data_IF_196246223202
#
_entry.id   IF_196246223202
#
_cell.length_a   1.000
_cell.length_b   1.000
_cell.length_c   1.000
_cell.angle_alpha   90.00
_cell.angle_beta   90.00
_cell.angle_gamma   90.00
#
_symmetry.space_group_name_H-M   'P 1'
#
loop_
_entity.id
_entity.type
_entity.pdbx_description
1 polymer ?
#
# COMPACT_ATOMS: atom_id res chain seq x y z
N UNK A 1 5.67 13.73 -29.38
CA UNK A 1 4.31 13.86 -28.46
C UNK A 1 4.42 12.44 -27.06
N UNK A 2 4.74 12.88 -26.34
CA UNK A 2 4.73 12.21 -25.24
C UNK A 2 3.35 11.72 -24.78
N UNK A 3 2.83 10.34 -24.77
CA UNK A 3 1.54 9.90 -24.70
C UNK A 3 0.89 10.58 -22.81
N UNK A 4 0.46 11.06 -22.64
CA UNK A 4 0.16 11.29 -21.27
C UNK A 4 -0.90 10.05 -20.44
N UNK A 5 0.22 9.71 -19.71
CA UNK A 5 -0.83 8.57 -18.94
C UNK A 5 -1.91 9.11 -17.93
N UNK A 6 -3.08 8.69 -18.46
CA UNK A 6 -4.88 9.44 -17.65
C UNK A 6 -4.88 8.65 -16.55
N UNK A 7 -6.01 8.48 -15.95
CA UNK A 7 -6.37 7.82 -14.56
C UNK A 7 -6.80 6.57 -15.12
N UNK A 8 -7.57 6.51 -16.65
CA UNK A 8 -7.79 5.56 -16.80
C UNK A 8 -6.81 4.46 -17.40
N UNK A 9 -5.72 4.72 -17.80
CA UNK A 9 -4.93 3.84 -18.19
C UNK A 9 -4.43 3.44 -17.30
N UNK A 10 -4.33 4.37 -15.80
CA UNK A 10 -3.80 3.81 -14.54
C UNK A 10 -4.66 2.77 -14.19
N UNK A 11 -5.61 2.49 -14.07
CA UNK A 11 -6.85 2.10 -13.56
C UNK A 11 -6.91 0.45 -14.00
N UNK A 12 -6.64 0.62 -15.56
CA UNK A 12 -6.20 -0.36 -16.33
C UNK A 12 -5.45 -1.15 -16.42
N UNK A 13 -4.00 -0.35 -15.85
CA UNK A 13 -2.60 -1.29 -15.65
C UNK A 13 -2.71 -1.70 -14.16
N UNK A 14 -2.91 -1.00 -13.31
CA UNK A 14 -3.82 -1.22 -11.51
C UNK A 14 -4.40 -2.93 -11.86
N UNK A 15 -5.32 -2.78 -12.33
CA UNK A 15 -6.24 -4.24 -12.66
C UNK A 15 -5.55 -5.29 -13.15
N UNK A 16 -4.92 -5.03 -14.22
CA UNK A 16 -3.84 -5.93 -14.73
C UNK A 16 -3.34 -6.81 -14.12
N UNK A 17 -2.23 -5.33 -13.40
CA UNK A 17 -1.12 -5.89 -12.45
C UNK A 17 -1.22 -6.30 -11.50
N UNK A 18 -2.25 -5.69 -10.78
CA UNK A 18 -2.66 -6.33 -9.32
C UNK A 18 -3.92 -7.91 -9.41
N UNK A 19 -3.90 -8.09 -10.75
CA UNK A 19 -4.49 -9.50 -11.14
C UNK A 19 -3.86 -10.57 -10.17
N UNK A 20 -2.86 -10.42 -10.42
CA UNK A 20 -1.81 -11.44 -10.64
C UNK A 20 -1.28 -11.60 -8.24
N UNK A 21 -1.91 -10.66 -8.07
CA UNK A 21 -1.59 -10.10 -6.67
C UNK A 21 -2.91 -10.74 -6.21
N UNK A 22 -3.94 -11.26 -6.54
CA UNK A 22 -5.62 -11.24 -5.83
C UNK A 22 -5.97 -10.04 -5.40
N UNK A 23 -5.35 -8.84 -5.30
CA UNK A 23 -5.76 -8.16 -4.45
C UNK A 23 -6.94 -7.44 -4.90
N UNK A 24 -7.04 -7.23 -6.69
CA UNK A 24 -8.26 -6.39 -7.11
C UNK A 24 -9.55 -6.96 -7.24
N UNK A 25 -10.99 -6.58 -7.13
CA UNK A 25 -12.30 -7.21 -6.81
C UNK A 25 -12.36 -7.50 -8.30
N UNK A 26 -13.10 -8.37 -8.34
CA UNK A 26 -13.96 -8.90 -9.42
C UNK A 26 -15.11 -8.50 -9.84
N UNK A 27 -15.37 -7.73 -11.00
CA UNK A 27 -16.48 -7.20 -11.35
C UNK A 27 -17.86 -7.88 -11.03
N UNK A 28 -19.00 -7.41 -10.67
CA UNK A 28 -20.37 -7.85 -9.85
C UNK A 28 -20.74 -8.43 -11.02
N UNK A 29 -20.38 -8.35 -12.62
CA UNK A 29 -20.67 -9.26 -13.37
C UNK A 29 -20.06 -10.75 -14.06
N UNK A 30 -18.96 -10.93 -13.38
CA UNK A 30 -17.96 -11.86 -13.46
C UNK A 30 -19.03 -13.29 -13.88
N UNK A 31 -17.93 -13.84 -14.54
CA UNK A 31 -18.72 -14.99 -14.94
C UNK A 31 -18.14 -16.32 -13.82
N UNK A 32 -19.16 -17.31 -13.68
CA UNK A 32 -18.85 -18.56 -12.44
C UNK A 32 -17.53 -18.77 -12.67
N UNK A 33 -16.73 -19.22 -13.85
CA UNK A 33 -15.57 -19.88 -14.14
C UNK A 33 -14.26 -18.76 -13.72
N UNK A 34 -14.78 -17.21 -14.13
CA UNK A 34 -13.81 -15.85 -13.85
C UNK A 34 -13.96 -15.84 -11.95
N UNK A 35 -14.62 -16.65 -11.67
CA UNK A 35 -14.74 -16.30 -10.09
C UNK A 35 -14.21 -17.91 -9.14
N UNK A 36 -14.20 -18.98 -10.13
CA UNK A 36 -13.61 -20.25 -9.82
C UNK A 36 -12.10 -19.94 -10.14
N UNK A 37 -11.32 -19.69 -11.22
CA UNK A 37 -10.23 -19.45 -11.18
C UNK A 37 -9.64 -18.30 -10.42
N UNK A 38 -9.95 -17.46 -9.80
CA UNK A 38 -9.87 -16.21 -8.89
C UNK A 38 -9.42 -17.12 -7.67
N UNK A 39 -10.40 -17.69 -7.11
CA UNK A 39 -10.55 -18.35 -6.05
C UNK A 39 -9.25 -19.48 -6.18
N UNK A 40 -9.34 -20.30 -6.80
CA UNK A 40 -8.39 -20.99 -7.16
C UNK A 40 -7.09 -20.83 -7.00
N UNK A 41 -7.02 -19.52 -7.76
CA UNK A 41 -5.46 -19.16 -7.99
C UNK A 41 -4.82 -18.08 -6.34
N UNK A 42 -6.25 -17.70 -5.56
CA UNK A 42 -5.49 -17.54 -4.72
C UNK A 42 -5.44 -18.65 -3.53
N UNK A 43 -6.00 -19.54 -3.55
CA UNK A 43 -5.89 -20.92 -2.72
C UNK A 43 -4.65 -20.96 -3.03
N UNK A 44 -3.79 -21.16 -4.28
CA UNK A 44 -2.45 -21.62 -4.56
C UNK A 44 -1.47 -20.64 -4.52
N UNK A 45 -1.73 -19.03 -4.22
CA UNK A 45 -1.05 -18.49 -3.87
C UNK A 45 -0.63 -18.83 -1.87
N UNK A 46 -1.62 -18.85 -1.72
CA UNK A 46 -1.63 -19.43 -0.09
C UNK A 46 -0.81 -20.46 0.22
N UNK A 47 -1.25 -21.54 -0.36
CA UNK A 47 -0.33 -22.38 -0.63
C UNK A 47 1.26 -22.34 -0.95
N UNK A 48 1.62 -21.65 -1.94
CA UNK A 48 2.99 -21.74 -2.22
C UNK A 48 3.29 -20.54 -1.29
N UNK A 49 2.91 -20.16 -0.38
CA UNK A 49 3.45 -19.02 0.77
C UNK A 49 3.70 -20.13 1.78
N UNK A 50 2.70 -20.73 2.25
CA UNK A 50 2.50 -21.89 3.51
C UNK A 50 3.36 -22.77 3.17
N UNK A 51 4.01 -23.66 2.29
CA UNK A 51 4.73 -24.30 1.86
C UNK A 51 6.26 -23.66 1.85
N UNK A 52 6.16 -22.50 1.58
CA UNK A 52 7.76 -21.55 1.92
C UNK A 52 7.98 -21.29 3.56
N UNK A 53 6.90 -21.18 4.45
CA UNK A 53 6.76 -20.90 5.39
C UNK A 53 7.51 -21.97 6.51
N UNK A 54 6.67 -23.27 5.99
CA UNK A 54 7.35 -24.40 6.77
C UNK A 54 8.59 -24.78 6.50
N UNK A 55 9.24 -24.56 5.09
CA UNK A 55 10.65 -24.90 4.59
C UNK A 55 11.47 -24.02 5.73
N UNK A 56 11.08 -22.42 5.68
CA UNK A 56 11.84 -21.53 6.43
C UNK A 56 11.64 -21.98 8.13
N UNK A 57 10.81 -22.56 8.51
CA UNK A 57 10.47 -22.42 10.02
C UNK A 57 11.19 -23.63 10.40
N UNK A 58 11.35 -24.96 9.35
CA UNK A 58 12.06 -25.87 9.45
C UNK A 58 13.68 -25.91 9.83
N UNK A 59 14.00 -25.09 9.04
CA UNK A 59 15.65 -24.96 8.67
C UNK A 59 16.00 -23.50 10.40
N UNK A 60 15.09 -23.02 10.33
CA UNK A 60 15.44 -22.45 11.70
C UNK A 60 15.24 -23.13 12.79
N UNK A 61 14.51 -24.13 12.82
CA UNK A 61 14.40 -24.99 14.16
C UNK A 61 15.80 -26.09 13.83
N UNK A 62 16.29 -26.22 13.03
CA UNK A 62 17.14 -27.31 12.20
C UNK A 62 18.66 -27.12 13.00
N UNK A 63 18.66 -25.38 12.91
CA UNK A 63 20.07 -24.55 13.13
C UNK A 63 20.02 -23.52 14.30
N UNK A 64 20.81 -24.04 15.30
CA UNK A 64 20.64 -22.56 16.22
C UNK A 64 21.77 -21.95 15.92
N UNK A 65 22.22 -21.11 14.40
CA UNK A 65 22.59 -19.84 13.98
C UNK A 65 22.03 -18.86 13.63
N UNK A 66 22.68 -17.52 14.79
CA UNK A 66 21.61 -16.18 15.19
C UNK A 66 22.03 -15.75 13.78
N UNK A 67 22.86 -15.79 12.68
CA UNK A 67 22.43 -15.10 11.52
C UNK A 67 22.13 -15.14 10.74
N UNK A 68 21.75 -16.48 10.70
CA UNK A 68 20.78 -17.36 9.52
C UNK A 68 19.34 -17.19 10.40
N UNK A 69 19.11 -17.08 11.47
CA UNK A 69 17.91 -16.49 12.22
C UNK A 69 17.29 -15.36 11.69
N UNK A 70 18.48 -14.29 11.13
CA UNK A 70 18.18 -12.91 10.93
C UNK A 70 17.56 -12.88 9.26
N UNK A 71 18.64 -13.46 8.50
CA UNK A 71 17.87 -13.78 6.85
C UNK A 71 16.86 -14.95 6.94
N UNK A 72 16.57 -15.73 7.28
CA UNK A 72 15.57 -16.22 7.26
C UNK A 72 13.95 -15.61 7.89
N UNK A 73 14.31 -15.37 9.79
CA UNK A 73 13.37 -14.63 9.79
C UNK A 73 12.88 -12.80 8.91
N UNK A 74 13.65 -12.39 8.11
CA UNK A 74 13.22 -11.27 7.22
C UNK A 74 12.10 -11.89 6.29
N UNK A 75 12.44 -13.22 5.58
CA UNK A 75 12.19 -13.70 4.52
C UNK A 75 10.85 -14.15 5.06
N UNK A 76 10.48 -15.26 6.23
CA UNK A 76 9.78 -15.59 7.27
C UNK A 76 8.24 -14.22 6.94
N UNK A 77 9.07 -13.28 7.91
CA UNK A 77 8.38 -12.02 7.88
C UNK A 77 7.48 -11.69 6.66
N UNK A 78 8.09 -11.20 5.22
CA UNK A 78 7.61 -11.23 4.18
C UNK A 78 6.50 -12.25 3.81
N UNK A 79 6.76 -13.74 3.78
CA UNK A 79 5.93 -14.59 3.20
C UNK A 79 4.89 -14.87 4.40
N UNK A 80 4.85 -13.96 5.29
CA UNK A 80 3.76 -13.98 6.20
C UNK A 80 2.52 -12.98 6.12
N UNK A 81 3.49 -11.97 5.50
CA UNK A 81 2.96 -10.44 5.01
C UNK A 81 1.90 -11.08 4.08
N UNK A 82 2.34 -11.68 2.69
CA UNK A 82 1.62 -11.88 1.58
C UNK A 82 0.18 -12.94 1.92
N UNK A 83 1.03 -14.53 2.94
CA UNK A 83 -0.80 -14.63 3.55
C UNK A 83 -1.77 -13.57 3.92
N UNK A 84 -1.48 -12.92 5.00
CA UNK A 84 -2.11 -11.93 5.77
C UNK A 84 -2.93 -11.05 4.91
N UNK A 85 -1.85 -10.45 3.59
CA UNK A 85 -2.72 -9.91 2.91
C UNK A 85 -3.41 -10.13 1.75
N UNK A 86 -3.30 -11.16 1.60
CA UNK A 86 -4.48 -12.13 0.47
C UNK A 86 -5.85 -12.36 1.48
N UNK A 87 -5.60 -12.64 3.13
CA UNK A 87 -6.80 -12.83 3.47
C UNK A 87 -7.51 -11.48 3.63
N UNK A 88 -6.49 -10.57 4.19
CA UNK A 88 -7.66 -9.19 3.98
C UNK A 88 -8.22 -8.42 2.78
N UNK A 89 -7.75 -8.69 1.83
CA UNK A 89 -7.84 -8.58 0.46
C UNK A 89 -9.49 -8.91 0.35
N UNK A 90 -9.60 -10.34 0.34
CA UNK A 90 -10.47 -11.58 0.34
C UNK A 90 -11.61 -11.34 1.51
N UNK A 91 -11.35 -11.17 2.69
CA UNK A 91 -12.62 -10.48 3.49
C UNK A 91 -12.81 -9.21 2.74
N UNK A 92 -11.90 -7.88 2.44
CA UNK A 92 -12.63 -6.69 1.70
C UNK A 92 -13.39 -6.46 0.70
N UNK A 93 -13.22 -8.16 0.05
CA UNK A 93 -13.55 -8.07 -1.72
C UNK A 93 -14.59 -7.18 -1.98
N UNK A 94 -16.04 -7.79 -1.41
CA UNK A 94 -16.92 -6.69 -1.63
C UNK A 94 -17.27 -5.71 -1.53
N UNK A 95 -16.62 -4.65 -0.48
CA UNK A 95 -16.72 -3.39 0.03
C UNK A 95 -15.63 -2.79 -1.13
N UNK A 96 -14.44 -3.84 -1.73
CA UNK A 96 -13.87 -2.84 -2.40
C UNK A 96 -14.55 -2.96 -3.97
N UNK A 97 -14.74 -4.43 -4.26
CA UNK A 97 -15.69 -3.91 -5.24
C UNK A 97 -16.33 -2.89 -5.51
N UNK A 98 -17.40 -2.54 -4.32
CA UNK A 98 -18.20 -1.09 -4.47
C UNK A 98 -17.25 -0.01 -4.72
N UNK A 99 -17.08 -0.02 -3.60
CA UNK A 99 -15.84 1.38 -3.86
C UNK A 99 -14.92 1.43 -5.08
N UNK A 100 -14.77 0.42 -6.18
CA UNK A 100 -13.97 0.43 -7.12
C UNK A 100 -15.02 0.74 -8.24
N UNK A 101 -16.07 0.53 -8.17
CA UNK A 101 -17.55 0.73 -8.89
C UNK A 101 -17.73 2.26 -9.00
N UNK A 102 -17.75 2.72 -7.73
CA UNK A 102 -18.29 4.30 -7.97
C UNK A 102 -17.12 5.15 -8.21
N UNK A 103 -15.79 4.92 -7.90
CA UNK A 103 -14.65 5.25 -8.56
C UNK A 103 -15.00 5.81 -9.86
N UNK A 104 -15.19 4.38 -10.78
CA UNK A 104 -15.08 4.31 -12.44
C UNK A 104 -16.06 5.29 -12.59
N UNK A 105 -17.10 4.57 -12.04
CA UNK A 105 -18.53 5.49 -12.49
C UNK A 105 -18.69 7.08 -12.46
N UNK A 106 -18.18 7.53 -11.35
CA UNK A 106 -17.53 8.39 -10.90
C UNK A 106 -16.93 9.06 -12.25
N UNK A 107 -15.80 8.66 -12.20
CA UNK A 107 -14.65 9.39 -13.10
C UNK A 107 -15.15 9.34 -14.81
N UNK A 108 -15.69 8.45 -15.48
CA UNK A 108 -16.68 8.48 -16.60
C UNK A 108 -17.44 9.61 -16.68
N UNK A 109 -18.24 9.75 -15.44
CA UNK A 109 -18.87 11.12 -15.41
C UNK A 109 -18.90 12.08 -15.42
N UNK A 110 -17.33 12.21 -14.58
CA UNK A 110 -16.72 13.21 -14.84
C UNK A 110 -16.33 14.49 -15.73
N UNK A 111 -16.48 15.95 -15.22
CA UNK A 111 -16.55 17.16 -16.41
C UNK A 111 -15.12 17.33 -16.67
N UNK A 112 -14.72 18.04 -17.60
CA UNK A 112 -13.33 18.30 -17.95
C UNK A 112 -12.48 18.91 -16.82
N UNK A 113 -12.95 19.67 -16.39
CA UNK A 113 -12.08 20.11 -15.18
C UNK A 113 -11.84 19.64 -13.93
N UNK A 114 -12.65 18.34 -13.94
CA UNK A 114 -12.70 17.37 -12.72
C UNK A 114 -11.44 16.53 -13.35
N UNK A 115 -11.32 16.02 -14.74
CA UNK A 115 -10.58 15.35 -15.07
C UNK A 115 -9.24 15.67 -14.95
N UNK A 116 -9.15 17.15 -15.51
CA UNK A 116 -8.03 17.90 -15.52
C UNK A 116 -7.47 17.93 -13.68
N UNK A 117 -8.21 17.77 -12.47
CA UNK A 117 -7.88 17.81 -11.42
C UNK A 117 -7.17 16.56 -10.87
N UNK A 118 -8.03 15.54 -11.49
CA UNK A 118 -7.61 14.09 -11.22
C UNK A 118 -5.93 13.74 -11.96
N UNK A 119 -6.24 14.64 -13.37
CA UNK A 119 -5.07 14.48 -13.83
C UNK A 119 -3.68 15.04 -13.22
N UNK A 120 -3.79 15.89 -12.51
CA UNK A 120 -2.64 16.95 -11.56
C UNK A 120 -2.45 15.51 -10.77
N UNK A 121 -3.18 15.00 -9.83
CA UNK A 121 -3.01 14.22 -8.77
C UNK A 121 -2.00 13.04 -9.32
N UNK A 122 -2.45 12.36 -10.78
CA UNK A 122 -1.79 11.42 -11.42
C UNK A 122 -0.36 11.95 -11.52
N UNK A 123 -0.23 13.41 -11.97
CA UNK A 123 1.14 13.53 -12.63
C UNK A 123 2.70 13.70 -11.73
N UNK A 124 1.57 14.28 -9.98
CA UNK A 124 1.74 14.33 -8.72
C UNK A 124 2.59 12.95 -8.31
N UNK A 125 1.93 12.24 -8.82
CA UNK A 125 2.60 10.62 -8.06
C UNK A 125 2.91 9.45 -9.29
N UNK A 126 2.85 9.52 -10.63
CA UNK A 126 2.95 8.95 -10.98
C UNK A 126 5.03 8.44 -11.33
N UNK A 127 5.63 9.26 -10.90
CA UNK A 127 7.10 9.11 -10.98
C UNK A 127 7.73 8.36 -9.51
N UNK A 128 7.06 8.80 -8.82
CA UNK A 128 6.95 7.75 -7.73
C UNK A 128 6.66 6.47 -7.11
N UNK A 129 5.60 6.35 -7.55
CA UNK A 129 4.71 4.85 -7.85
C UNK A 129 6.00 4.18 -8.78
N UNK A 130 6.32 4.79 -10.44
CA UNK A 130 6.90 4.14 -11.17
C UNK A 130 8.03 4.14 -10.37
N UNK A 131 8.50 4.52 -9.88
CA UNK A 131 10.18 4.42 -9.17
C UNK A 131 10.19 3.27 -8.11
N UNK A 132 9.14 3.07 -7.23
CA UNK A 132 8.79 2.05 -6.60
C UNK A 132 8.73 1.01 -7.23
N UNK A 133 8.08 0.55 -8.41
CA UNK A 133 8.17 -0.85 -9.08
C UNK A 133 9.34 -1.10 -9.93
N UNK A 134 10.10 0.04 -10.28
CA UNK A 134 11.18 -0.34 -10.42
C UNK A 134 12.23 -0.77 -9.41
N UNK A 135 12.41 -0.17 -8.57
CA UNK A 135 12.69 -0.65 -6.75
C UNK A 135 12.81 -1.66 -6.94
N UNK A 136 11.40 -1.91 -6.39
CA UNK A 136 10.76 -3.58 -6.01
C UNK A 136 11.30 -4.96 -7.27
N UNK A 137 11.63 -4.56 -8.42
CA UNK A 137 11.95 -5.40 -9.89
C UNK A 137 13.29 -5.57 -9.60
N UNK A 138 14.10 -4.57 -9.06
CA UNK A 138 15.46 -4.45 -8.76
C UNK A 138 15.79 -5.20 -7.82
N UNK A 139 15.08 -4.93 -6.60
CA UNK A 139 15.29 -5.97 -5.06
C UNK A 139 14.92 -7.09 -5.60
N UNK A 140 13.78 -7.71 -6.44
CA UNK A 140 13.70 -8.98 -6.64
C UNK A 140 14.83 -10.16 -7.55
N UNK A 141 14.91 -8.90 -8.18
CA UNK A 141 16.14 -9.71 -9.59
C UNK A 141 17.69 -9.49 -9.14
N UNK A 142 17.55 -9.17 -7.70
CA UNK A 142 19.11 -9.34 -7.53
C UNK A 142 18.91 -10.22 -6.02
N UNK A 143 18.03 -10.66 -5.47
CA UNK A 143 17.63 -12.13 -4.73
C UNK A 143 17.51 -13.20 -5.56
N UNK A 144 16.99 -13.30 -6.98
CA UNK A 144 17.26 -14.30 -8.18
C UNK A 144 18.50 -14.41 -7.99
N UNK A 145 19.75 -13.12 -8.83
CA UNK A 145 20.54 -13.70 -9.01
C UNK A 145 21.93 -13.90 -7.79
N UNK A 146 21.53 -13.88 -6.42
CA UNK A 146 22.31 -13.87 -5.47
C UNK A 146 23.34 -15.77 -5.60
N UNK A 147 22.63 -16.36 -5.88
CA UNK A 147 23.34 -17.97 -6.36
C UNK A 147 24.67 -17.94 -7.67
N UNK A 148 24.42 -16.97 -7.70
CA UNK A 148 25.25 -16.99 -9.16
C UNK A 148 26.64 -16.35 -8.20
N UNK A 149 26.66 -15.36 -7.02
CA UNK A 149 27.90 -14.92 -6.38
C UNK A 149 28.07 -15.21 -5.07
N UNK A 150 27.37 -16.09 -4.86
CA UNK A 150 27.38 -16.91 -3.54
C UNK A 150 27.27 -18.30 -3.53
N UNK A 151 28.03 -19.37 -2.57
CA UNK A 151 27.96 -20.86 -2.35
C UNK A 151 26.59 -21.25 -2.15
N UNK A 152 25.55 -20.59 -1.88
CA UNK A 152 24.18 -20.99 -1.74
C UNK A 152 23.47 -21.43 -3.13
N UNK A 153 23.08 -23.07 -3.03
CA UNK A 153 22.25 -23.36 -4.11
C UNK A 153 21.21 -22.80 -4.95
N UNK A 154 20.52 -22.19 -3.41
CA UNK A 154 18.98 -21.76 -4.18
C UNK A 154 19.13 -19.67 -3.43
N UNK A 155 18.07 -19.00 -3.94
CA UNK A 155 17.89 -17.86 -3.87
C UNK A 155 17.93 -17.53 -2.66
N UNK A 156 16.68 -18.46 -1.37
CA UNK A 156 16.73 -18.57 0.12
C UNK A 156 17.14 -19.55 0.80
N UNK A 157 18.01 -19.12 2.03
CA UNK A 157 18.65 -20.15 2.47
C UNK A 157 17.94 -21.49 3.46
N UNK A 158 16.38 -21.54 3.17
CA UNK A 158 15.71 -22.46 3.02
C UNK A 158 16.47 -23.86 3.00
N UNK A 159 16.18 -24.71 3.75
CA UNK A 159 16.22 -26.50 3.51
C UNK A 159 15.14 -27.22 3.43
N UNK A 160 14.82 -28.28 3.28
CA UNK A 160 14.01 -29.14 3.23
C UNK A 160 14.74 -30.29 3.89
N UNK A 161 13.47 -30.87 4.15
CA UNK A 161 13.54 -32.86 4.97
C UNK A 161 14.40 -33.97 4.26
N UNK A 162 13.95 -33.46 2.99
CA UNK A 162 14.59 -34.30 1.59
C UNK A 162 15.50 -33.91 1.06
N UNK A 163 17.05 -34.82 0.49
CA UNK A 163 17.53 -34.14 -0.73
C UNK A 163 17.24 -33.45 -1.88
N UNK A 164 17.41 -32.24 -2.05
CA UNK A 164 17.05 -31.25 -3.25
C UNK A 164 17.81 -31.43 -4.06
N UNK A 165 19.44 -31.71 -3.73
CA UNK A 165 19.82 -31.97 -4.91
C UNK A 165 19.95 -32.78 -6.32
N UNK A 166 19.05 -33.51 -6.46
CA UNK A 166 18.70 -34.75 -7.50
C UNK A 166 18.10 -33.78 -8.64
N UNK A 167 17.77 -34.38 -9.98
CA UNK A 167 16.94 -33.68 -10.96
C UNK A 167 16.26 -34.44 -10.84
N UNK A 168 14.70 -33.83 -11.18
CA UNK A 168 14.22 -32.63 -11.45
C UNK A 168 14.13 -31.72 -10.49
N UNK A 169 14.02 -32.52 -8.41
CA UNK A 169 13.66 -31.71 -7.69
C UNK A 169 14.61 -30.32 -6.99
N UNK A 170 15.82 -30.33 -8.18
CA UNK A 170 16.16 -28.98 -8.08
C UNK A 170 15.90 -27.85 -8.27
N UNK A 171 15.62 -28.31 -9.76
CA UNK A 171 14.85 -27.61 -10.94
C UNK A 171 13.28 -26.72 -9.77
N UNK A 172 12.65 -27.66 -9.79
CA UNK A 172 11.20 -27.60 -8.86
C UNK A 172 11.33 -26.35 -8.06
N UNK A 173 12.14 -26.89 -7.09
CA UNK A 173 12.55 -25.67 -5.79
C UNK A 173 13.08 -24.92 -6.33
N UNK A 174 14.02 -24.43 -6.88
CA UNK A 174 14.62 -23.30 -7.55
C UNK A 174 13.82 -22.42 -8.23
N UNK A 175 12.35 -23.24 -9.17
CA UNK A 175 11.39 -22.49 -9.79
C UNK A 175 10.19 -21.72 -8.14
N UNK A 176 9.97 -22.97 -7.16
CA UNK A 176 9.29 -22.12 -6.23
C UNK A 176 9.54 -20.94 -5.64
N UNK A 177 11.24 -21.34 -5.63
CA UNK A 177 11.84 -19.67 -4.82
C UNK A 177 11.43 -18.71 -5.75
N UNK A 178 11.95 -18.65 -6.41
CA UNK A 178 11.54 -17.52 -7.69
C UNK A 178 9.95 -16.81 -8.03
N UNK A 179 9.10 -18.17 -7.70
CA UNK A 179 7.84 -18.03 -7.46
C UNK A 179 7.45 -17.48 -6.48
N UNK A 180 8.36 -17.52 -5.21
CA UNK A 180 8.03 -16.95 -3.43
C UNK A 180 8.30 -15.44 -3.91
N UNK A 181 9.45 -15.15 -4.16
CA UNK A 181 10.05 -13.62 -4.96
C UNK A 181 9.12 -13.00 -5.06
N UNK A 182 8.66 -13.41 -6.71
CA UNK A 182 7.81 -12.23 -7.68
C UNK A 182 6.23 -12.83 -7.19
N UNK A 183 5.94 -13.39 -6.45
CA UNK A 183 4.83 -12.95 -5.32
C UNK A 183 5.08 -12.41 -4.40
N UNK A 184 6.35 -11.89 -3.57
CA UNK A 184 6.69 -10.97 -2.43
C UNK A 184 6.67 -9.64 -3.25
N UNK A 185 7.32 -9.48 -4.56
CA UNK A 185 6.88 -8.63 -5.08
C UNK A 185 5.97 -7.82 -5.55
N UNK A 186 5.12 -8.83 -6.25
CA UNK A 186 3.98 -8.38 -6.66
C UNK A 186 2.81 -7.82 -5.31
N UNK A 187 2.93 -8.53 -4.28
CA UNK A 187 2.49 -8.04 -3.14
C UNK A 187 2.46 -7.09 -2.26
N UNK A 188 3.50 -6.22 -1.93
CA UNK A 188 4.17 -5.28 -1.59
C UNK A 188 3.70 -3.73 -2.69
N UNK A 189 3.94 -4.54 -3.84
CA UNK A 189 3.55 -3.77 -4.99
C UNK A 189 1.67 -3.22 -5.02
N UNK A 190 0.94 -4.28 -4.40
CA UNK A 190 -0.59 -4.16 -3.97
C UNK A 190 -1.00 -2.92 -3.53
N UNK A 191 -0.22 -2.77 -2.56
CA UNK A 191 -0.16 -1.46 -1.73
C UNK A 191 -0.58 0.17 -2.55
N UNK A 192 -0.29 -0.28 -3.70
CA UNK A 192 -0.85 1.34 -4.67
C UNK A 192 -1.87 1.17 -4.65
N UNK A 193 -3.12 0.16 -5.00
CA UNK A 193 -3.97 -0.27 -5.23
C UNK A 193 -5.04 0.99 -3.36
N UNK A 194 -4.35 0.01 -2.35
CA UNK A 194 -5.60 1.24 -1.22
C UNK A 194 -4.86 2.52 -1.49
N UNK A 195 -3.69 2.94 -1.86
CA UNK A 195 -3.43 4.25 -2.07
C UNK A 195 -3.82 5.26 -3.15
N UNK A 196 -3.94 4.62 -4.29
CA UNK A 196 -5.05 4.88 -5.26
C UNK A 196 -6.38 5.60 -4.72
N UNK A 197 -7.01 4.31 -4.02
CA UNK A 197 -8.20 5.03 -3.17
C UNK A 197 -8.30 6.09 -2.50
N UNK A 198 -7.26 5.94 -1.82
CA UNK A 198 -7.15 7.63 -0.88
C UNK A 198 -6.77 8.83 -1.62
N UNK A 199 -5.94 8.30 -2.70
CA UNK A 199 -5.73 9.79 -3.73
C UNK A 199 -7.19 9.92 -4.22
N UNK A 200 -7.77 9.24 -4.62
CA UNK A 200 -9.59 9.62 -5.27
C UNK A 200 -9.94 10.05 -4.55
N UNK A 201 -9.75 9.94 -3.39
CA UNK A 201 -11.12 10.63 -1.94
C UNK A 201 -10.30 12.13 -1.87
N UNK A 202 -9.14 12.25 -2.12
CA UNK A 202 -8.29 13.56 -1.86
C UNK A 202 -8.82 14.00 -3.12
N UNK A 203 -8.45 13.78 -4.54
CA UNK A 203 -8.98 14.95 -5.54
C UNK A 203 -10.40 14.72 -5.29
N UNK A 204 -11.64 14.37 -4.62
CA UNK A 204 -13.02 14.44 -4.91
C UNK A 204 -12.86 15.75 -3.23
N UNK A 205 -12.30 15.74 -2.75
CA UNK A 205 -12.40 16.68 -1.26
C UNK A 205 -12.37 17.97 -2.17
N UNK A 206 -11.04 17.96 -3.04
CA UNK A 206 -10.79 19.03 -3.44
C UNK A 206 -11.17 19.71 -4.82
N UNK A 207 -11.81 18.77 -5.55
CA UNK A 207 -13.11 19.38 -6.55
C UNK A 207 -13.87 19.71 -5.59
N UNK A 208 -14.64 19.42 -5.02
CA UNK A 208 -15.49 20.46 -3.85
C UNK A 208 -15.25 21.49 -3.21
N UNK A 209 -13.93 21.05 -2.62
CA UNK A 209 -13.84 22.97 -2.06
C UNK A 209 -13.58 23.92 -3.20
N UNK A 210 -13.15 23.39 -4.33
CA UNK A 210 -13.08 24.31 -5.36
C UNK A 210 -14.51 24.88 -5.42
N UNK A 211 -15.30 24.08 -5.66
CA UNK A 211 -16.95 24.46 -6.06
C UNK A 211 -17.66 25.04 -4.57
N UNK A 212 -17.30 24.83 -3.34
CA UNK A 212 -18.39 25.62 -2.20
C UNK A 212 -17.38 26.75 -2.34
N UNK A 213 -15.99 26.97 -2.77
CA UNK A 213 -15.90 28.86 -2.99
C UNK A 213 -15.89 29.54 -4.28
N UNK A 214 -16.83 28.89 -5.12
CA UNK A 214 -17.32 29.59 -6.28
C UNK A 214 -18.79 29.46 -6.18
N UNK A 215 -19.55 29.07 -5.07
CA UNK A 215 -20.45 29.24 -5.17
C UNK A 215 -21.19 30.46 -4.59
N UNK A 216 -22.33 30.37 -5.64
CA UNK A 216 -23.29 31.77 -5.58
C UNK A 216 -25.24 32.23 -4.86
N UNK A 217 -25.35 30.82 -5.13
CA UNK A 217 -26.91 30.12 -5.33
C UNK A 217 -26.63 29.36 -3.94
N UNK A 218 -28.23 29.56 -3.36
CA UNK A 218 -28.42 28.68 -2.17
C UNK A 218 -28.45 27.12 -2.69
N UNK A 219 -29.16 26.94 -4.05
CA UNK A 219 -29.24 25.89 -4.91
C UNK A 219 -28.15 25.13 -4.86
N UNK A 220 -26.89 25.69 -5.40
CA UNK A 220 -25.63 24.96 -5.31
C UNK A 220 -25.15 24.35 -3.74
N UNK A 221 -25.40 25.23 -3.23
CA UNK A 221 -25.25 24.90 -1.49
C UNK A 221 -25.75 23.96 -0.98
N UNK A 222 -27.05 23.85 -1.48
CA UNK A 222 -27.85 22.46 -1.17
C UNK A 222 -27.58 21.35 -1.86
N UNK A 223 -26.87 21.11 -2.94
CA UNK A 223 -26.16 20.53 -4.12
C UNK A 223 -24.99 20.01 -3.26
N UNK A 224 -23.98 21.10 -3.38
CA UNK A 224 -22.86 20.65 -2.70
C UNK A 224 -22.67 19.96 -1.57
N UNK A 225 -23.74 20.88 -0.08
CA UNK A 225 -24.21 20.11 0.84
C UNK A 225 -23.99 18.57 0.55
N UNK A 226 -25.51 18.17 0.07
CA UNK A 226 -25.51 16.81 -0.69
C UNK A 226 -24.16 15.80 -0.62
N UNK A 227 -23.23 16.24 -1.89
CA UNK A 227 -22.35 15.85 -2.30
C UNK A 227 -21.18 15.67 -1.25
N UNK A 228 -21.62 16.70 -0.57
CA UNK A 228 -20.24 16.24 1.00
C UNK A 228 -20.52 15.37 1.70
N UNK A 229 -21.77 14.80 1.71
CA UNK A 229 -22.18 14.42 2.86
C UNK A 229 -22.06 12.92 2.00
N UNK A 230 -22.07 12.68 0.89
CA UNK A 230 -22.04 11.43 0.59
C UNK A 230 -20.31 11.12 -0.08
N UNK A 231 -19.81 12.24 0.12
CA UNK A 231 -18.46 11.94 0.08
C UNK A 231 -17.77 11.29 1.32
N UNK A 232 -18.44 12.36 2.45
CA UNK A 232 -18.11 12.13 3.32
C UNK A 232 -18.17 10.15 3.57
N UNK A 233 -19.74 10.06 3.47
CA UNK A 233 -19.96 8.34 3.51
C UNK A 233 -19.12 7.32 3.03
N UNK A 234 -18.67 7.83 1.15
CA UNK A 234 -17.28 6.88 0.50
C UNK A 234 -16.48 6.97 1.16
N UNK A 235 -15.32 8.09 1.50
CA UNK A 235 -14.08 8.13 2.43
C UNK A 235 -14.28 7.42 3.76
N UNK A 236 -15.33 7.58 4.21
CA UNK A 236 -15.60 5.96 5.38
C UNK A 236 -15.46 4.69 4.80
N UNK A 237 -16.31 4.78 3.75
CA UNK A 237 -15.87 2.82 3.47
C UNK A 237 -14.88 2.73 2.70
N UNK A 238 -14.02 3.81 2.19
CA UNK A 238 -12.37 3.68 1.82
C UNK A 238 -11.21 3.53 2.79
N UNK A 239 -11.78 4.33 3.36
CA UNK A 239 -10.76 4.21 5.23
C UNK A 239 -10.97 2.79 6.37
N UNK A 240 -12.31 2.52 6.34
CA UNK A 240 -12.49 1.27 6.54
C UNK A 240 -12.01 0.00 5.76
N UNK A 241 -11.67 -0.01 4.52
CA UNK A 241 -11.70 -0.76 3.81
C UNK A 241 -9.86 -1.14 4.01
N UNK A 242 -8.96 0.43 3.79
CA UNK A 242 -7.49 0.19 4.19
C UNK A 242 -7.35 0.33 4.88
N UNK A 243 -7.70 0.39 6.18
CA UNK A 243 -6.74 0.57 7.59
C UNK A 243 -6.18 -0.39 7.99
N UNK A 244 -6.92 -1.83 8.16
CA UNK A 244 -6.10 -3.19 8.37
C UNK A 244 -5.04 -3.13 7.53
N UNK A 245 -5.42 -2.90 5.92
CA UNK A 245 -4.25 -3.51 5.32
C UNK A 245 -2.89 -2.71 5.87
N UNK A 246 -3.39 -1.01 5.90
CA UNK A 246 -2.41 -0.04 5.90
C UNK A 246 -1.79 -0.29 7.40
N UNK A 247 -2.32 -1.32 8.50
CA UNK A 247 -1.61 -1.84 9.64
C UNK A 247 -0.65 -2.65 9.42
N UNK A 248 -1.03 -3.74 9.01
CA UNK A 248 -0.83 -4.63 8.29
C UNK A 248 0.73 -4.33 7.70
N UNK A 249 0.93 -3.50 6.55
CA UNK A 249 2.19 -3.06 6.08
C UNK A 249 2.80 -2.49 6.78
N UNK A 250 2.27 -1.38 7.87
CA UNK A 250 3.30 -0.99 8.62
C UNK A 250 4.08 -2.22 9.82
N UNK A 251 3.23 -2.93 9.89
CA UNK A 251 3.86 -3.56 11.18
C UNK A 251 5.11 -4.64 10.37
N UNK A 252 4.68 -4.81 9.30
CA UNK A 252 5.59 -6.01 8.88
C UNK A 252 6.89 -4.73 8.02
N UNK A 253 6.55 -3.70 7.71
CA UNK A 253 7.94 -2.60 7.18
C UNK A 253 8.57 -2.91 8.46
N UNK A 254 7.88 -2.19 9.41
CA UNK A 254 9.25 -1.99 10.48
C UNK A 254 9.80 -3.43 10.61
N UNK A 255 9.54 -4.21 10.92
CA UNK A 255 10.27 -5.60 10.76
C UNK A 255 11.13 -5.97 9.50
N UNK A 256 11.00 -5.33 8.22
CA UNK A 256 11.72 -5.27 7.24
C UNK A 256 12.96 -4.53 7.40
N UNK A 257 12.40 -3.49 7.98
CA UNK A 257 13.79 -2.36 8.59
C UNK A 257 14.73 -2.65 9.71
N UNK A 258 14.08 -3.43 10.42
CA UNK A 258 14.59 -4.09 11.61
C UNK A 258 15.63 -5.14 11.26
N UNK A 259 15.32 -6.27 10.39
CA UNK A 259 15.93 -7.42 10.05
C UNK A 259 17.08 -6.88 8.94
N UNK A 260 17.04 -5.65 8.15
CA UNK A 260 17.37 -5.00 7.24
C UNK A 260 18.72 -4.31 7.49
N UNK A 261 18.53 -3.93 8.78
CA UNK A 261 19.61 -3.13 9.66
C UNK A 261 20.94 -3.98 10.10
N UNK A 262 20.21 -4.70 11.45
CA UNK A 262 20.39 -6.13 11.36
C UNK A 262 21.02 -6.90 10.44
N UNK A 263 21.36 -6.95 9.83
CA UNK A 263 21.60 -7.88 8.83
C UNK A 263 22.85 -6.87 7.97
N UNK A 264 22.60 -5.64 7.74
CA UNK A 264 23.76 -4.24 7.46
C UNK A 264 24.74 -4.12 8.57
N UNK A 265 24.38 -4.56 9.49
CA UNK A 265 25.52 -4.57 10.19
C UNK A 265 26.73 -5.91 10.61
N UNK A 266 26.17 -6.63 10.77
CA UNK A 266 26.14 -8.24 10.39
C UNK A 266 27.72 -8.63 9.61
N UNK A 267 28.49 -9.58 9.70
CA UNK A 267 29.43 -9.54 9.13
C UNK A 267 28.95 -11.24 8.17
N UNK A 268 28.22 -10.46 6.92
CA UNK A 268 28.18 -10.94 5.41
C UNK A 268 28.61 -10.11 4.46
N UNK A 269 28.82 -11.30 3.45
CA UNK A 269 29.22 -10.53 2.22
C UNK A 269 28.22 -9.67 1.57
N UNK A 270 29.04 -8.76 1.31
CA UNK A 270 28.41 -7.13 0.56
C UNK A 270 27.30 -7.72 -0.54
N UNK A 271 27.14 -8.64 -1.08
CA UNK A 271 25.86 -9.16 -1.76
C UNK A 271 24.91 -9.41 -1.24
N UNK A 272 24.44 -9.78 0.24
CA UNK A 272 23.50 -9.98 1.05
C UNK A 272 23.48 -8.49 1.92
N UNK A 273 24.43 -7.48 1.96
CA UNK A 273 23.80 -6.42 2.79
C UNK A 273 23.69 -5.51 1.67
N UNK A 274 23.61 -5.73 0.54
CA UNK A 274 22.76 -4.75 -0.22
C UNK A 274 21.87 -5.49 -0.44
N UNK A 275 21.22 -6.69 -0.72
CA UNK A 275 20.06 -6.90 -0.70
C UNK A 275 18.96 -6.59 0.25
N UNK A 276 19.62 -6.35 1.77
CA UNK A 276 18.56 -6.33 2.92
C UNK A 276 18.59 -4.68 2.85
N UNK A 277 19.83 -4.13 2.42
CA UNK A 277 19.75 -2.14 2.44
C UNK A 277 18.03 -1.92 1.60
N UNK A 278 18.38 -3.02 0.08
CA UNK A 278 17.33 -2.55 -0.85
C UNK A 278 15.32 -2.76 -0.03
N UNK A 279 15.85 -4.03 0.61
CA UNK A 279 14.57 -4.40 1.87
C UNK A 279 14.38 -3.80 2.56
N UNK A 280 15.15 -2.92 3.26
CA UNK A 280 14.92 -1.88 4.39
C UNK A 280 14.59 -0.50 4.02
N UNK A 281 15.14 0.28 2.89
CA UNK A 281 14.76 1.20 1.88
C UNK A 281 13.07 0.86 1.56
N UNK A 282 12.98 -0.24 1.03
CA UNK A 282 11.59 -0.54 0.60
C UNK A 282 10.45 -0.51 1.62
N UNK A 283 11.03 -1.03 3.13
CA UNK A 283 9.78 -0.72 3.86
C UNK A 283 9.42 0.72 4.55
N UNK A 284 10.62 1.58 4.72
CA UNK A 284 10.45 3.19 4.68
C UNK A 284 9.38 3.74 3.09
N UNK A 285 9.93 3.35 2.43
CA UNK A 285 8.89 3.42 1.02
C UNK A 285 7.46 3.39 0.79
N UNK A 286 7.05 1.79 1.64
CA UNK A 286 5.81 1.23 1.96
C UNK A 286 5.15 2.33 2.88
N UNK A 287 5.77 2.56 4.29
CA UNK A 287 4.85 3.57 5.05
C UNK A 287 4.46 4.65 4.72
N UNK A 288 5.49 5.36 3.75
CA UNK A 288 5.31 6.32 2.56
C UNK A 288 3.98 6.57 1.97
N UNK A 289 3.58 5.62 1.07
CA UNK A 289 2.75 5.13 0.40
C UNK A 289 1.63 5.52 0.65
N UNK A 290 1.01 4.93 2.39
CA UNK A 290 -0.32 5.22 2.78
C UNK A 290 -0.40 6.82 3.51
N UNK A 291 1.25 7.01 4.33
CA UNK A 291 1.24 8.53 4.96
C UNK A 291 0.72 9.62 3.84
N UNK A 292 1.30 9.65 3.02
CA UNK A 292 1.10 10.68 1.87
C UNK A 292 -0.61 10.61 1.29
N UNK A 293 -0.90 9.80 0.71
CA UNK A 293 -2.46 9.79 0.35
C UNK A 293 -3.38 10.47 1.86
N UNK A 294 -3.35 9.16 2.54
CA UNK A 294 -3.47 9.38 3.95
C UNK A 294 -4.01 11.42 4.34
N UNK A 295 -2.36 11.81 4.57
CA UNK A 295 -2.41 13.07 4.66
C UNK A 295 -3.11 13.98 3.41
N UNK A 296 -3.21 13.85 2.25
CA UNK A 296 -3.67 14.76 1.61
C UNK A 296 -4.75 14.68 1.48
N UNK A 297 -5.79 13.52 1.95
CA UNK A 297 -7.23 13.39 2.41
C UNK A 297 -7.78 13.84 3.65
N UNK A 298 -6.91 13.94 4.84
CA UNK A 298 -6.67 14.70 5.69
C UNK A 298 -6.61 15.99 5.82
N UNK A 299 -5.80 16.50 4.69
CA UNK A 299 -5.57 18.41 4.39
C UNK A 299 -7.21 18.50 3.67
N UNK A 300 -7.69 18.20 2.62
CA UNK A 300 -8.42 18.47 1.47
C UNK A 300 -9.94 18.19 2.24
N UNK A 301 -9.85 17.54 3.31
CA UNK A 301 -11.09 17.09 3.60
C UNK A 301 -11.51 18.48 5.02
N UNK A 302 -10.27 18.63 5.30
CA UNK A 302 -10.69 20.01 5.84
C UNK A 302 -10.45 21.46 5.10
N UNK A 303 -9.76 21.40 4.56
CA UNK A 303 -9.66 22.68 3.57
C UNK A 303 -11.57 23.16 2.72
N UNK A 304 -12.04 22.04 2.96
CA UNK A 304 -13.46 22.69 2.73
C UNK A 304 -14.07 23.84 3.70
N UNK A 305 -13.73 23.74 4.73
CA UNK A 305 -13.96 24.57 6.01
C UNK A 305 -13.11 25.98 5.27
N UNK A 306 -12.53 26.11 4.56
CA UNK A 306 -10.94 26.83 4.36
C UNK A 306 -12.22 27.62 3.16
N UNK A 307 -12.52 26.92 1.94
CA UNK A 307 -12.64 27.33 0.90
C UNK A 307 -14.13 28.20 1.16
N UNK A 308 -14.78 27.71 2.06
CA UNK A 308 -16.22 27.99 2.65
C UNK A 308 -16.34 29.63 3.07
N UNK A 309 -14.74 29.74 4.35
CA UNK A 309 -14.92 31.20 4.16
C UNK A 309 -14.16 31.95 3.57
N UNK A 310 -13.20 31.55 2.70
CA UNK A 310 -12.97 32.62 1.38
C UNK A 310 -14.06 33.15 0.11
N UNK A 311 -15.14 32.13 0.56
CA UNK A 311 -16.31 32.25 -0.15
C UNK A 311 -17.24 34.09 -0.12
N UNK A 312 -18.23 34.93 -0.47
CA UNK A 312 -18.87 35.78 -0.58
C UNK A 312 -20.10 35.67 0.34
N UNK A 313 -19.46 34.61 2.02
CA UNK A 313 -20.59 33.99 2.79
C UNK A 313 -21.51 34.68 3.65
N UNK A 314 -20.84 36.46 3.41
CA UNK A 314 -20.71 36.94 4.64
C UNK A 314 -22.09 38.55 3.75
N UNK A 315 -22.27 38.13 2.57
CA UNK A 315 -23.12 38.66 1.91
C UNK A 315 -24.56 38.13 1.60
N UNK A 316 -24.45 36.52 1.66
CA UNK A 316 -25.75 35.72 1.64
C UNK A 316 -26.84 35.65 2.58
N UNK A 317 -27.72 35.05 2.75
CA UNK A 317 -29.00 35.24 3.21
C UNK A 317 -28.42 34.72 4.72
N UNK A 318 -29.46 34.75 5.21
CA UNK A 318 -29.48 34.02 7.24
C UNK A 318 -29.23 32.43 7.00
N UNK A 319 -30.14 31.40 5.74
CA UNK A 319 -30.72 31.06 5.57
C UNK A 319 -29.69 29.89 5.42
N UNK A 320 -28.99 30.83 4.80
CA UNK A 320 -27.13 30.00 3.72
C UNK A 320 -25.88 30.80 4.30
N UNK A 321 -26.03 31.44 4.98
CA UNK A 321 -25.06 31.12 6.47
C UNK A 321 -25.09 30.34 7.29
N UNK A 322 -26.53 29.64 7.56
CA UNK A 322 -26.74 29.07 8.92
C UNK A 322 -26.20 27.57 8.36
N UNK A 323 -26.86 27.53 7.52
CA UNK A 323 -26.29 25.99 6.39
C UNK A 323 -24.74 25.97 5.96
N UNK A 324 -23.95 27.05 5.86
CA UNK A 324 -22.75 26.98 5.40
C UNK A 324 -21.82 27.02 7.03
N UNK A 325 -22.01 27.49 8.04
CA UNK A 325 -21.37 26.95 9.35
C UNK A 325 -21.38 25.49 9.71
N UNK A 326 -23.07 24.99 9.32
CA UNK A 326 -22.67 23.58 9.76
C UNK A 326 -21.65 22.52 8.97
N UNK A 327 -21.84 23.35 7.43
CA UNK A 327 -20.54 22.51 6.80
C UNK A 327 -19.45 22.60 7.50
N UNK A 328 -18.84 23.84 7.74
CA UNK A 328 -17.64 24.27 8.58
C UNK A 328 -17.59 23.53 9.74
N UNK A 329 -18.13 23.16 10.73
CA UNK A 329 -18.36 22.63 11.88
C UNK A 329 -18.18 20.99 11.33
N UNK A 330 -18.93 21.04 10.75
CA UNK A 330 -18.10 19.50 9.76
C UNK A 330 -17.23 18.77 9.46
N UNK A 331 -16.38 20.07 8.91
CA UNK A 331 -15.44 19.93 8.47
C UNK A 331 -13.94 19.99 9.29
N UNK A 332 -14.00 20.57 10.22
CA UNK A 332 -13.44 20.41 11.50
C UNK A 332 -12.57 19.01 11.71
N UNK A 333 -13.96 18.21 11.61
CA UNK A 333 -13.65 16.68 11.39
C UNK A 333 -12.97 15.88 10.45
N UNK A 334 -11.58 15.89 10.49
CA UNK A 334 -10.90 15.68 9.12
C UNK A 334 -11.21 13.98 8.76
N UNK A 335 -11.51 13.54 7.56
CA UNK A 335 -11.51 12.18 7.28
C UNK A 335 -9.68 11.11 7.74
N UNK A 336 -9.78 10.77 8.31
CA UNK A 336 -8.51 9.93 8.87
C UNK A 336 -8.56 8.33 8.86
N UNK A 337 -7.15 8.00 8.41
CA UNK A 337 -7.03 6.46 8.42
C UNK A 337 -6.54 6.51 9.50
N UNK A 338 -7.10 5.63 10.52
CA UNK A 338 -6.83 5.02 11.89
C UNK A 338 -7.52 4.00 12.61
N UNK A 339 -7.17 3.09 13.17
CA UNK A 339 -7.21 2.10 14.15
C UNK A 339 -7.32 2.94 15.51
N UNK A 340 -8.10 2.71 16.54
CA UNK A 340 -8.45 3.15 17.31
C UNK A 340 -7.82 1.74 18.38
N UNK A 341 -6.45 2.59 19.30
CA UNK A 341 -5.21 1.96 20.34
C UNK A 341 -4.21 1.56 19.20
N UNK A 342 -4.44 0.76 18.42
CA UNK A 342 -3.11 0.37 17.24
C UNK A 342 -2.24 1.03 16.03
N UNK A 343 -3.61 1.90 15.74
CA UNK A 343 -2.32 2.70 14.62
C UNK A 343 -3.16 4.01 14.54
N UNK A 344 -2.22 4.98 14.88
CA UNK A 344 -2.48 6.99 14.75
C UNK A 344 -2.66 6.98 13.36
N UNK A 345 -3.12 8.40 13.53
CA UNK A 345 -3.46 8.71 12.05
C UNK A 345 -2.73 9.11 11.19
N UNK A 346 -3.06 8.13 9.99
CA UNK A 346 -1.79 8.16 9.36
C UNK A 346 -1.78 9.63 8.66
N UNK A 347 -0.39 9.96 8.78
CA UNK A 347 0.09 11.40 8.22
C UNK A 347 1.69 11.72 8.24
N UNK A 348 1.90 12.56 6.88
CA UNK A 348 3.53 13.05 7.41
C UNK A 348 3.70 12.91 8.22
N UNK A 349 3.57 13.53 9.24
CA UNK A 349 3.72 13.73 10.79
C UNK A 349 4.00 12.62 11.47
N UNK A 350 3.31 11.60 11.61
CA UNK A 350 3.09 9.98 11.34
C UNK A 350 4.68 9.41 10.98
N UNK A 351 5.19 9.99 9.83
CA UNK A 351 6.00 9.00 8.82
C UNK A 351 7.36 9.69 9.29
N UNK A 352 7.26 11.20 9.43
CA UNK A 352 8.52 11.78 10.35
C UNK A 352 8.65 11.34 11.92
N UNK A 353 7.68 11.07 12.79
CA UNK A 353 8.18 10.35 13.90
C UNK A 353 8.65 9.12 13.78
N UNK A 354 7.77 8.26 13.06
CA UNK A 354 8.88 7.05 12.16
C UNK A 354 10.15 6.96 12.12
N UNK A 355 10.45 7.46 11.44
CA UNK A 355 11.68 7.56 10.88
C UNK A 355 12.31 8.29 11.44
N UNK A 356 12.45 9.28 12.70
CA UNK A 356 12.96 9.60 13.28
C UNK A 356 13.48 8.38 14.70
N UNK A 357 12.10 8.00 15.27
CA UNK A 357 11.89 6.31 16.24
C UNK A 357 12.90 5.36 15.13
N UNK A 358 12.56 4.75 14.38
CA UNK A 358 13.63 3.91 13.38
C UNK A 358 15.25 4.30 13.41
N UNK A 359 15.45 5.71 13.20
CA UNK A 359 16.58 5.93 13.32
C UNK A 359 17.36 5.99 14.86
N UNK A 360 16.64 6.66 15.67
CA UNK A 360 17.46 6.49 17.19
C UNK A 360 17.21 4.78 17.63
N UNK A 361 16.34 3.86 17.11
CA UNK A 361 16.70 3.07 17.27
C UNK A 361 18.11 2.40 16.97
N UNK A 362 17.67 2.72 15.82
CA UNK A 362 19.39 2.15 14.90
C UNK A 362 20.90 2.53 15.40
N UNK A 363 20.86 3.76 16.02
CA UNK A 363 21.89 4.49 16.77
C UNK A 363 22.08 3.55 18.46
N UNK A 364 20.84 3.34 18.70
CA UNK A 364 21.21 2.64 20.04
C UNK A 364 21.42 1.21 19.85
N UNK A 365 21.52 0.85 19.07
CA UNK A 365 21.96 -1.13 18.85
C UNK A 365 22.69 -0.93 18.11
N UNK A 366 23.46 0.06 17.72
CA UNK A 366 25.10 0.37 17.25
C UNK A 366 25.68 0.61 18.39
N UNK A 367 25.58 1.40 19.43
CA UNK A 367 26.18 1.63 20.78
C UNK A 367 26.25 0.71 21.50
N UNK A 368 25.07 -0.45 21.63
CA UNK A 368 25.10 -1.95 21.98
C UNK A 368 26.22 -2.66 21.67
N UNK A 369 25.63 -2.60 20.40
CA UNK A 369 27.35 -3.55 19.85
C UNK A 369 28.07 -2.73 20.01
N UNK A 370 28.71 -1.96 19.68
CA UNK A 370 30.18 -1.18 20.02
C UNK A 370 30.37 -0.86 21.13
N UNK A 371 29.89 -1.63 22.41
CA UNK A 371 30.51 -1.66 24.04
C UNK A 371 31.24 -3.43 23.89
N UNK A 372 30.52 -3.99 23.17
CA UNK A 372 31.49 -5.37 22.89
C UNK A 372 32.73 -5.53 22.07
#
# INVERSE_FOLDING_TARGET
MEEKITLDRVIAFLRIYLMFACCWPLSPNATKLQRFLHSGFRFFCCANSIIYIVAVIWTIYKHNDYMLWMKLGCELSAALQILLQLILFAMQDKRLQFIVLEMEDYYQRAQKYEKEIFQRYVDRCKSFYGSILFWLTMTAMSMIVTPLFSPQPFPSAAEYPFDVQHQPLKTIIFAHHILTIYQSMIQVSANTFPALLLWFVAARFHILSVRFRTMTNMKELIKYTREHYILLRYAKEVTLAVRYIALLCVTFSIGAVIFGYLTFISRQPWTVKWTFLMIAFAGFVELYMYAWPADDVMSMSSDIASAIYDSLWYDDDLAMRKLLIHVILRSQHPVTVSIPCVLPNLSMNYYASYVSTVFSYMASVRILMGQE
#
